data_IF_137069714012
#
_entry.id   IF_137069714012
#
_cell.length_a   1.000
_cell.length_b   1.000
_cell.length_c   1.000
_cell.angle_alpha   90.00
_cell.angle_beta   90.00
_cell.angle_gamma   90.00
#
_symmetry.space_group_name_H-M   'P 1'
#
loop_
_entity.id
_entity.type
_entity.pdbx_description
1 polymer ?
#
# COMPACT_ATOMS: atom_id res chain seq x y z
N UNK A 1 -2.74 -4.18 -21.75
CA UNK A 1 -1.84 -3.03 -22.93
C UNK A 1 -2.39 -2.09 -21.86
N UNK A 2 -1.29 -1.58 -21.03
CA UNK A 2 -0.88 -0.59 -20.09
C UNK A 2 -0.19 0.24 -21.09
N UNK A 3 -0.93 2.00 -21.22
CA UNK A 3 -0.01 2.94 -21.65
C UNK A 3 0.79 2.94 -20.90
N UNK A 4 1.67 3.62 -20.39
CA UNK A 4 2.92 4.18 -19.88
C UNK A 4 2.60 5.47 -20.14
N UNK A 5 2.59 6.66 -19.83
CA UNK A 5 3.11 8.07 -20.20
C UNK A 5 4.05 8.58 -19.33
N UNK A 6 5.20 8.59 -20.44
CA UNK A 6 6.66 8.82 -20.39
C UNK A 6 6.16 10.27 -19.65
N UNK A 7 6.67 10.59 -18.52
CA UNK A 7 6.92 12.30 -17.90
C UNK A 7 8.74 12.31 -18.15
N UNK A 8 8.26 13.65 -19.77
CA UNK A 8 9.51 13.84 -19.82
C UNK A 8 9.96 15.27 -18.81
N UNK A 9 11.03 14.54 -18.26
CA UNK A 9 11.70 16.10 -17.25
C UNK A 9 13.24 16.12 -18.14
N UNK A 10 13.15 17.70 -18.58
CA UNK A 10 14.06 18.04 -19.41
C UNK A 10 14.87 18.97 -17.99
N UNK A 11 16.02 18.28 -17.66
CA UNK A 11 16.72 18.93 -16.88
C UNK A 11 17.80 19.71 -18.07
N UNK A 12 17.12 21.25 -17.55
CA UNK A 12 18.59 22.14 -18.01
C UNK A 12 19.28 22.39 -17.28
N UNK A 13 20.22 21.56 -17.21
CA UNK A 13 22.28 22.03 -16.47
C UNK A 13 22.37 23.96 -17.34
N UNK A 14 22.09 25.08 -16.36
CA UNK A 14 22.24 26.13 -16.71
C UNK A 14 24.11 26.05 -16.19
N UNK A 15 24.87 25.82 -16.64
CA UNK A 15 26.31 26.10 -15.99
C UNK A 15 26.35 27.49 -15.60
N UNK A 16 26.55 27.92 -14.31
CA UNK A 16 26.47 29.30 -13.94
C UNK A 16 28.22 29.41 -13.90
N UNK A 17 29.03 29.96 -14.51
CA UNK A 17 30.64 30.28 -14.25
C UNK A 17 30.33 30.85 -13.27
N UNK A 18 30.76 30.50 -11.96
CA UNK A 18 31.48 30.57 -10.69
C UNK A 18 33.12 30.84 -11.38
N UNK A 19 33.50 32.18 -11.70
CA UNK A 19 34.91 32.61 -11.52
C UNK A 19 35.18 34.00 -11.84
N UNK A 20 34.58 35.05 -11.30
CA UNK A 20 35.11 36.42 -10.94
C UNK A 20 35.89 36.68 -9.74
N UNK A 21 36.92 36.50 -10.11
CA UNK A 21 38.49 36.66 -9.05
C UNK A 21 38.69 37.91 -8.98
N UNK A 22 37.46 38.72 -7.95
CA UNK A 22 37.96 40.38 -8.54
C UNK A 22 39.38 40.38 -6.93
N UNK A 23 40.29 41.45 -7.64
CA UNK A 23 41.57 41.57 -6.43
C UNK A 23 40.64 41.86 -5.33
N UNK A 24 41.86 40.81 -4.57
CA UNK A 24 42.13 41.65 -2.78
C UNK A 24 42.75 43.16 -2.97
N UNK A 25 42.19 44.27 -3.24
CA UNK A 25 43.20 45.20 -2.86
C UNK A 25 43.61 45.43 -1.38
N UNK A 26 44.18 45.19 -0.83
CA UNK A 26 45.16 45.21 0.10
C UNK A 26 45.17 46.75 0.04
N UNK A 27 44.07 47.54 0.40
CA UNK A 27 44.04 48.97 1.63
C UNK A 27 45.49 48.87 2.77
N UNK A 28 46.79 49.11 2.38
CA UNK A 28 47.53 49.21 3.82
C UNK A 28 47.30 50.92 3.53
N UNK A 29 47.18 50.68 5.36
CA UNK A 29 47.79 52.80 5.80
C UNK A 29 47.75 53.39 5.15
N UNK A 30 46.80 54.32 5.63
CA UNK A 30 46.66 55.79 5.64
C UNK A 30 47.60 56.16 6.87
N UNK A 31 48.41 56.84 6.78
CA UNK A 31 49.72 57.38 7.69
C UNK A 31 48.64 58.51 8.33
N UNK A 32 48.56 58.35 9.89
CA UNK A 32 47.78 59.50 10.95
C UNK A 32 49.26 60.28 11.08
N UNK A 33 48.47 61.54 10.45
CA UNK A 33 49.59 62.91 10.88
C UNK A 33 49.00 63.62 11.57
N UNK A 34 49.04 63.19 12.75
CA UNK A 34 49.13 64.45 13.97
C UNK A 34 49.98 65.51 13.81
N UNK A 35 49.24 66.58 13.74
CA UNK A 35 49.61 68.17 13.28
C UNK A 35 50.01 68.46 14.89
N UNK A 36 51.17 68.49 15.51
CA UNK A 36 51.69 68.82 16.58
C UNK A 36 51.18 70.45 16.15
N UNK A 37 50.55 71.25 16.69
CA UNK A 37 50.74 72.44 17.16
C UNK A 37 51.80 73.14 17.59
N UNK A 38 52.98 73.64 16.99
CA UNK A 38 54.39 74.87 17.53
C UNK A 38 53.68 75.87 18.29
N UNK A 39 53.12 75.85 19.21
CA UNK A 39 53.16 77.43 20.11
C UNK A 39 54.17 78.06 19.71
N UNK A 40 54.12 79.30 19.73
CA UNK A 40 55.76 80.22 19.22
C UNK A 40 55.59 81.30 20.11
N UNK A 41 56.49 81.07 21.53
CA UNK A 41 56.24 82.12 22.33
C UNK A 41 57.29 83.16 21.50
N UNK A 42 56.43 84.73 21.84
CA UNK A 42 57.29 85.62 21.61
C UNK A 42 56.54 86.88 22.58
N UNK A 43 56.54 87.13 23.14
CA UNK A 43 56.36 88.74 24.00
C UNK A 43 56.65 89.95 23.26
N UNK A 44 55.84 90.48 23.10
CA UNK A 44 55.91 92.25 23.26
C UNK A 44 54.99 92.94 22.36
N UNK A 45 54.17 93.49 22.72
CA UNK A 45 53.33 94.77 22.83
C UNK A 45 52.47 95.16 21.69
N UNK A 46 51.48 95.00 21.10
CA UNK A 46 50.59 95.70 20.60
C UNK A 46 48.53 95.54 20.93
N UNK A 47 48.34 96.49 21.37
CA UNK A 47 46.84 96.50 21.73
C UNK A 47 45.33 96.01 21.00
N UNK A 48 44.64 95.39 21.72
CA UNK A 48 43.54 94.67 21.11
C UNK A 48 43.22 93.91 19.61
N UNK A 49 42.82 93.04 19.95
CA UNK A 49 42.07 92.19 19.41
C UNK A 49 41.39 91.04 20.20
N UNK A 50 40.39 90.34 20.48
CA UNK A 50 40.01 88.95 21.05
C UNK A 50 39.97 88.29 18.98
N UNK A 51 40.70 87.84 18.39
CA UNK A 51 40.23 86.53 17.38
C UNK A 51 40.15 85.56 17.99
N UNK A 52 39.55 84.80 18.80
CA UNK A 52 38.98 83.24 18.44
C UNK A 52 39.53 82.78 17.23
N UNK A 53 39.78 81.57 17.05
CA UNK A 53 39.67 81.29 15.58
C UNK A 53 38.57 80.74 15.07
N UNK A 54 37.72 81.71 14.60
CA UNK A 54 36.15 81.41 14.37
C UNK A 54 36.41 81.02 13.25
N UNK A 55 36.01 79.71 13.02
CA UNK A 55 36.04 78.52 12.08
C UNK A 55 34.98 78.65 10.81
N UNK A 56 35.41 78.76 9.46
CA UNK A 56 34.22 79.29 8.31
C UNK A 56 33.19 78.21 8.42
N UNK A 57 32.00 79.07 9.32
CA UNK A 57 30.47 78.14 9.59
C UNK A 57 30.10 77.03 8.35
N UNK A 58 30.48 77.60 6.89
CA UNK A 58 30.23 76.58 5.93
C UNK A 58 31.33 75.48 5.95
N UNK A 59 32.01 75.51 6.33
CA UNK A 59 33.09 74.61 6.31
C UNK A 59 33.17 73.29 7.02
N UNK A 60 32.18 74.07 8.15
CA UNK A 60 32.01 73.42 9.74
C UNK A 60 30.70 72.29 9.33
N UNK A 61 29.68 73.38 8.71
CA UNK A 61 28.54 72.31 7.99
C UNK A 61 28.83 71.35 6.99
N UNK A 62 29.86 71.65 6.27
CA UNK A 62 30.29 70.44 4.67
C UNK A 62 30.86 69.35 6.32
N UNK A 63 32.02 70.01 6.72
CA UNK A 63 32.63 68.62 7.65
C UNK A 63 31.04 67.87 8.47
N UNK A 64 30.76 68.54 9.42
CA UNK A 64 29.51 68.20 10.33
C UNK A 64 28.91 67.01 9.52
N UNK A 65 28.39 67.28 7.71
CA UNK A 65 27.87 66.03 7.23
C UNK A 65 28.54 64.93 6.57
N UNK A 66 30.03 65.55 6.62
CA UNK A 66 31.01 64.23 6.39
C UNK A 66 30.61 63.03 7.21
N UNK A 67 31.21 63.62 8.31
CA UNK A 67 30.96 63.40 9.75
C UNK A 67 29.58 62.13 10.05
N UNK A 68 28.84 62.99 9.67
CA UNK A 68 27.15 62.28 9.94
C UNK A 68 27.24 61.00 8.76
N UNK A 69 27.76 61.67 7.18
CA UNK A 69 27.63 60.38 6.16
C UNK A 69 28.55 58.97 6.63
N UNK A 70 29.84 59.45 7.24
CA UNK A 70 30.73 58.68 7.64
C UNK A 70 30.28 57.53 8.91
N UNK A 71 29.33 57.81 9.70
CA UNK A 71 28.40 57.55 11.07
C UNK A 71 27.85 56.63 10.21
N UNK A 72 26.71 56.84 9.10
CA UNK A 72 25.35 56.17 8.71
C UNK A 72 26.16 55.32 7.68
N UNK A 73 27.39 55.15 6.79
CA UNK A 73 28.19 53.89 6.31
C UNK A 73 28.78 53.28 7.06
N UNK A 74 29.61 53.77 8.25
CA UNK A 74 29.46 52.04 9.54
C UNK A 74 28.43 51.69 9.90
N UNK A 75 26.97 52.57 10.34
CA UNK A 75 26.08 51.88 10.66
C UNK A 75 25.36 50.36 9.74
N UNK A 76 25.55 51.14 8.81
CA UNK A 76 24.98 50.48 7.65
C UNK A 76 25.99 49.54 7.17
N UNK A 77 27.47 49.20 6.92
CA UNK A 77 27.96 48.31 7.02
C UNK A 77 27.64 47.05 7.80
N UNK A 78 28.09 47.56 8.99
CA UNK A 78 27.37 46.51 10.45
C UNK A 78 26.22 45.99 10.20
N UNK A 79 25.20 46.59 9.94
CA UNK A 79 24.10 45.69 9.54
C UNK A 79 24.25 45.02 8.55
N UNK A 80 24.75 45.03 7.58
CA UNK A 80 24.90 44.33 6.62
C UNK A 80 25.70 43.17 6.65
N UNK A 81 26.97 43.32 7.28
CA UNK A 81 27.92 42.37 8.20
C UNK A 81 27.17 41.24 9.05
N UNK A 82 25.87 41.98 9.84
CA UNK A 82 25.55 41.03 10.76
C UNK A 82 24.94 40.04 10.25
N UNK A 83 23.45 40.73 8.79
CA UNK A 83 22.92 40.21 8.21
C UNK A 83 23.02 38.81 7.48
N UNK A 84 24.68 39.09 6.42
CA UNK A 84 25.17 38.33 5.86
C UNK A 84 25.72 37.01 6.89
N UNK A 85 26.39 37.63 8.27
CA UNK A 85 26.82 36.04 9.11
C UNK A 85 25.42 35.61 9.55
N UNK A 86 24.23 36.11 9.42
CA UNK A 86 22.84 35.26 10.18
C UNK A 86 22.51 34.72 8.98
N UNK A 87 22.42 35.56 7.47
CA UNK A 87 22.15 33.72 6.47
C UNK A 87 23.32 33.05 6.76
N UNK A 88 24.38 33.31 6.44
CA UNK A 88 25.32 32.04 6.59
C UNK A 88 24.95 31.11 7.33
N UNK A 89 25.21 31.68 8.67
CA UNK A 89 24.59 30.70 9.81
C UNK A 89 23.37 29.76 9.62
N UNK A 90 22.11 30.37 9.07
CA UNK A 90 21.09 30.03 8.75
C UNK A 90 20.87 29.16 7.59
N UNK A 91 22.15 29.30 6.52
CA UNK A 91 22.05 28.45 5.61
C UNK A 91 23.13 27.22 5.93
N UNK A 92 23.79 27.32 6.66
CA UNK A 92 24.89 26.31 7.15
C UNK A 92 24.10 25.68 7.93
N UNK A 93 23.37 26.10 9.64
CA UNK A 93 21.85 25.19 9.93
C UNK A 93 21.29 24.23 9.29
N UNK A 94 20.69 24.96 8.23
CA UNK A 94 19.64 24.34 7.59
C UNK A 94 20.33 23.02 6.56
N UNK A 95 21.41 23.37 6.11
CA UNK A 95 22.05 21.86 5.18
C UNK A 95 22.62 20.84 6.68
N UNK A 96 22.68 20.91 7.84
CA UNK A 96 22.66 19.95 8.72
C UNK A 96 21.72 19.56 8.91
N UNK A 97 20.48 20.24 9.27
CA UNK A 97 19.02 19.87 9.51
C UNK A 97 19.00 19.03 8.11
N UNK A 98 18.97 19.41 7.03
CA UNK A 98 18.60 18.36 5.80
C UNK A 98 19.41 16.94 5.84
N UNK A 99 20.89 17.08 5.99
CA UNK A 99 21.90 16.02 5.71
C UNK A 99 21.13 15.24 7.12
N UNK A 100 21.35 15.59 8.55
CA UNK A 100 20.13 14.70 9.53
C UNK A 100 18.50 14.31 9.01
N UNK A 101 18.03 15.06 8.53
CA UNK A 101 16.82 14.33 8.17
C UNK A 101 17.01 13.36 6.72
N UNK A 102 18.09 13.23 6.20
CA UNK A 102 18.45 12.57 4.97
C UNK A 102 18.82 11.26 5.63
N UNK A 103 19.62 11.13 6.48
CA UNK A 103 20.21 10.13 7.19
C UNK A 103 19.60 9.21 8.23
N UNK A 104 18.22 9.62 8.99
CA UNK A 104 17.56 9.23 9.45
C UNK A 104 16.98 8.39 9.03
N UNK A 105 16.04 9.56 7.42
CA UNK A 105 15.13 8.48 6.61
C UNK A 105 15.83 6.94 5.97
N UNK A 106 17.34 7.25 5.83
CA UNK A 106 17.87 6.02 4.94
C UNK A 106 18.32 5.34 6.23
N UNK A 107 18.92 5.44 7.15
CA UNK A 107 18.65 4.51 8.49
C UNK A 107 17.21 3.78 8.58
N UNK A 108 16.20 4.59 8.90
CA UNK A 108 14.52 4.04 8.90
C UNK A 108 14.12 3.22 7.65
N UNK A 109 14.55 3.41 6.52
CA UNK A 109 14.60 2.66 5.49
C UNK A 109 15.24 0.99 5.20
N UNK A 110 16.77 1.29 5.81
CA UNK A 110 17.58 -0.01 6.00
C UNK A 110 17.18 -0.61 7.19
N UNK A 111 16.22 -0.42 8.18
CA UNK A 111 16.26 -0.89 9.57
C UNK A 111 14.57 -2.06 8.65
N UNK A 112 14.02 -0.95 8.14
CA UNK A 112 12.43 -1.41 7.66
C UNK A 112 12.85 -2.75 6.47
N UNK A 113 13.90 -2.33 5.49
CA UNK A 113 13.78 -3.54 4.50
C UNK A 113 14.99 -4.74 5.37
N UNK A 114 15.35 -4.41 6.26
CA UNK A 114 16.08 -5.66 7.07
C UNK A 114 14.98 -6.52 7.49
N UNK A 115 13.77 -5.93 8.21
CA UNK A 115 13.23 -6.68 8.89
C UNK A 115 12.03 -7.51 7.82
N UNK A 116 11.72 -6.90 6.98
CA UNK A 116 10.98 -7.26 5.71
C UNK A 116 12.04 -8.31 5.41
N UNK A 117 13.05 -8.04 4.76
CA UNK A 117 13.99 -9.70 4.53
C UNK A 117 13.68 -10.48 5.32
N UNK A 118 13.94 -10.27 6.89
CA UNK A 118 14.08 -11.40 7.94
C UNK A 118 12.86 -12.10 7.50
N UNK A 119 11.33 -11.34 7.43
CA UNK A 119 10.64 -11.97 7.84
C UNK A 119 10.26 -12.65 6.07
N UNK A 120 10.73 -12.64 5.64
CA UNK A 120 10.44 -13.09 4.16
C UNK A 120 11.46 -14.38 4.13
N UNK A 121 12.84 -14.13 4.83
CA UNK A 121 13.72 -15.44 4.86
C UNK A 121 13.22 -16.59 5.82
N UNK A 122 12.40 -15.91 7.13
CA UNK A 122 11.72 -16.91 7.69
C UNK A 122 10.23 -17.49 6.92
N UNK A 123 9.85 -17.09 6.56
CA UNK A 123 8.32 -17.55 5.72
C UNK A 123 8.96 -18.33 4.50
N UNK A 124 10.27 -18.14 4.00
CA UNK A 124 10.39 -19.12 2.99
C UNK A 124 11.80 -20.50 3.55
N UNK A 125 11.90 -19.93 4.71
CA UNK A 125 12.55 -21.03 5.00
C UNK A 125 11.39 -22.10 6.22
N UNK A 126 10.08 -21.77 6.30
CA UNK A 126 9.16 -22.57 7.45
C UNK A 126 8.63 -23.32 5.91
N UNK A 127 8.31 -22.70 4.77
CA UNK A 127 7.92 -23.15 3.15
C UNK A 127 8.56 -24.54 2.87
N UNK A 128 9.94 -23.96 3.08
CA UNK A 128 10.92 -25.12 3.06
C UNK A 128 10.98 -26.60 3.74
N UNK A 129 10.62 -26.13 4.92
CA UNK A 129 10.10 -27.05 5.87
C UNK A 129 9.08 -27.88 5.92
N UNK A 130 8.04 -27.15 5.29
CA UNK A 130 6.62 -27.37 5.14
C UNK A 130 6.46 -28.09 3.39
N UNK A 131 7.68 -28.20 2.63
CA UNK A 131 7.54 -28.80 1.22
C UNK A 131 8.23 -29.93 1.54
N UNK A 132 8.93 -29.88 2.06
CA UNK A 132 10.09 -30.89 2.31
C UNK A 132 9.40 -32.06 3.27
N UNK A 133 8.62 -32.18 4.32
CA UNK A 133 7.64 -32.36 5.24
C UNK A 133 6.64 -33.12 4.36
N UNK A 134 5.84 -32.10 3.54
CA UNK A 134 4.87 -32.85 2.43
C UNK A 134 5.33 -33.72 1.67
N UNK A 135 6.77 -33.42 0.73
CA UNK A 135 7.27 -34.13 -0.16
C UNK A 135 7.15 -35.89 0.54
N UNK A 136 8.16 -35.50 2.23
CA UNK A 136 7.84 -37.37 2.64
C UNK A 136 6.67 -37.83 2.82
N UNK A 137 5.66 -37.09 3.29
CA UNK A 137 4.20 -37.27 3.41
C UNK A 137 3.59 -38.52 1.87
N UNK A 138 3.85 -37.56 1.19
CA UNK A 138 3.66 -37.98 -0.27
C UNK A 138 3.97 -39.53 -0.80
N UNK A 139 5.75 -39.69 -0.41
CA UNK A 139 6.19 -40.62 -0.60
C UNK A 139 5.68 -41.53 0.69
N UNK A 140 5.67 -41.68 1.50
CA UNK A 140 4.76 -42.57 2.43
C UNK A 140 3.49 -43.09 2.40
N UNK A 141 2.79 -42.12 1.28
CA UNK A 141 1.32 -42.72 1.82
C UNK A 141 1.44 -43.39 -0.08
N UNK A 142 2.32 -42.97 -0.67
CA UNK A 142 2.44 -44.02 -2.05
C UNK A 142 2.80 -45.59 -1.62
N UNK A 143 3.97 -45.10 -1.01
CA UNK A 143 4.11 -46.83 -0.17
C UNK A 143 2.94 -48.00 0.43
N UNK A 144 2.40 -46.77 0.77
CA UNK A 144 0.75 -47.57 1.10
C UNK A 144 -0.22 -47.74 0.77
N UNK A 145 -0.05 -47.10 -0.48
CA UNK A 145 -0.95 -47.80 -1.59
C UNK A 145 -0.32 -48.57 -2.31
N UNK A 146 1.21 -48.50 -2.58
CA UNK A 146 1.75 -49.73 -3.52
C UNK A 146 1.45 -51.29 -2.48
N UNK A 147 1.71 -51.06 -1.13
CA UNK A 147 1.33 -52.31 -0.33
C UNK A 147 -0.04 -52.60 -0.52
N UNK A 148 -0.99 -51.71 -0.57
CA UNK A 148 -2.50 -52.23 -0.45
C UNK A 148 -2.75 -53.14 -1.64
N UNK A 149 -1.98 -52.02 -2.57
CA UNK A 149 -2.51 -53.00 -3.79
C UNK A 149 -1.81 -53.95 -4.68
N UNK A 150 -0.62 -54.31 -3.86
CA UNK A 150 -0.43 -55.63 -3.72
C UNK A 150 -1.01 -57.04 -2.47
N UNK A 151 -1.40 -56.45 -1.59
CA UNK A 151 -2.34 -56.77 -0.58
C UNK A 151 -3.72 -57.48 -1.39
N UNK A 152 -4.15 -56.24 -2.06
CA UNK A 152 -5.64 -56.76 -3.08
C UNK A 152 -5.29 -57.55 -4.22
N UNK A 153 -4.53 -57.39 -5.08
CA UNK A 153 -3.83 -58.43 -6.19
C UNK A 153 -3.88 -59.81 -5.57
N UNK A 154 -3.54 -59.88 -4.71
CA UNK A 154 -2.97 -61.24 -3.89
C UNK A 154 -4.16 -61.61 -3.47
N UNK A 155 -5.01 -61.06 -2.97
CA UNK A 155 -6.49 -61.34 -2.26
C UNK A 155 -7.29 -61.82 -3.18
N UNK A 156 -7.43 -60.63 -4.44
CA UNK A 156 -8.18 -61.08 -5.86
C UNK A 156 -7.35 -62.90 -6.36
N UNK A 157 -5.83 -62.76 -6.42
CA UNK A 157 -6.00 -64.04 -6.66
C UNK A 157 -5.88 -65.46 -6.32
N UNK A 158 -6.11 -65.31 -4.62
CA UNK A 158 -6.87 -66.18 -3.82
C UNK A 158 -8.60 -65.89 -3.36
N UNK A 159 -8.44 -65.73 -4.44
CA UNK A 159 -10.08 -66.11 -4.31
C UNK A 159 -11.11 -65.85 -3.63
N UNK A 160 -10.55 -64.86 -2.43
CA UNK A 160 -11.00 -64.50 -0.98
C UNK A 160 -12.92 -64.38 -0.76
N UNK A 161 -13.21 -63.42 -2.20
CA UNK A 161 -14.49 -62.84 -2.88
C UNK A 161 -15.31 -64.13 -3.05
N UNK A 162 -15.41 -65.28 -3.56
CA UNK A 162 -15.87 -66.19 -3.58
C UNK A 162 -15.79 -67.42 -2.32
N UNK A 163 -14.83 -67.50 -1.82
CA UNK A 163 -14.42 -68.29 -0.58
C UNK A 163 -15.67 -68.52 0.44
N UNK A 164 -16.20 -66.71 0.45
CA UNK A 164 -17.54 -66.61 1.08
C UNK A 164 -18.76 -66.82 0.61
N UNK A 165 -18.98 -66.36 -0.76
CA UNK A 165 -20.28 -67.02 -1.15
C UNK A 165 -20.73 -68.15 -1.61
N UNK A 166 -19.35 -69.19 -1.48
CA UNK A 166 -19.69 -70.75 -1.72
C UNK A 166 -20.64 -71.21 -0.40
N UNK A 167 -20.36 -70.91 0.93
CA UNK A 167 -20.50 -71.56 2.23
C UNK A 167 -22.29 -70.50 2.52
N UNK A 168 -23.01 -69.93 1.78
CA UNK A 168 -24.23 -69.36 1.83
C UNK A 168 -25.08 -69.66 0.99
N UNK A 169 -26.03 -71.20 1.66
CA UNK A 169 -27.03 -71.75 0.91
C UNK A 169 -27.76 -70.89 -0.08
N UNK A 170 -28.22 -70.86 -1.29
CA UNK A 170 -29.15 -70.16 -2.11
C UNK A 170 -30.38 -69.82 -1.71
N UNK A 171 -30.76 -68.62 -0.66
CA UNK A 171 -32.07 -68.17 -0.62
C UNK A 171 -32.64 -67.72 -2.29
N UNK A 172 -33.86 -68.23 -2.22
CA UNK A 172 -34.42 -67.33 -3.32
C UNK A 172 -34.36 -65.89 -2.93
N UNK A 173 -34.44 -65.21 -4.03
CA UNK A 173 -34.11 -63.58 -3.82
C UNK A 173 -35.59 -62.93 -4.17
N UNK A 174 -36.65 -62.58 -3.95
CA UNK A 174 -38.17 -62.60 -3.64
C UNK A 174 -38.08 -61.64 -4.83
N UNK A 175 -38.88 -61.06 -5.43
CA UNK A 175 -38.57 -59.61 -6.70
C UNK A 175 -39.79 -58.64 -5.75
N UNK A 176 -40.26 -58.65 -5.01
CA UNK A 176 -41.15 -57.93 -4.44
C UNK A 176 -40.36 -57.38 -3.25
N UNK A 177 -38.62 -57.96 -2.90
CA UNK A 177 -38.07 -56.92 -2.08
C UNK A 177 -37.33 -55.73 -2.92
N UNK A 178 -36.55 -56.09 -4.03
CA UNK A 178 -35.85 -55.31 -4.43
C UNK A 178 -37.14 -53.89 -5.48
N UNK A 179 -38.58 -54.68 -5.46
CA UNK A 179 -39.43 -52.90 -5.74
C UNK A 179 -39.46 -52.41 -4.77
N UNK A 180 -39.69 -53.11 -3.31
CA UNK A 180 -39.95 -52.13 -2.14
C UNK A 180 -39.01 -51.47 -1.97
N UNK A 181 -37.85 -51.96 -2.48
CA UNK A 181 -36.50 -51.14 -2.02
C UNK A 181 -36.56 -49.99 -2.83
N UNK A 182 -36.44 -49.99 -4.25
CA UNK A 182 -36.71 -49.16 -5.11
C UNK A 182 -37.95 -48.24 -4.33
N UNK A 183 -39.23 -48.35 -4.21
CA UNK A 183 -40.25 -47.32 -3.88
C UNK A 183 -39.60 -46.80 -2.45
N UNK A 184 -39.06 -47.12 -1.60
CA UNK A 184 -38.29 -46.39 -0.36
C UNK A 184 -37.54 -45.58 -0.87
N UNK A 185 -36.56 -45.79 -1.89
CA UNK A 185 -36.04 -44.72 -2.89
C UNK A 185 -36.33 -43.63 -3.02
N UNK A 186 -37.79 -43.82 -3.64
CA UNK A 186 -37.98 -42.82 -4.41
C UNK A 186 -39.04 -41.91 -3.04
N UNK A 187 -39.62 -42.64 -2.02
CA UNK A 187 -40.32 -41.90 -0.80
C UNK A 187 -39.34 -41.02 -0.06
N UNK A 188 -38.12 -41.86 -0.44
CA UNK A 188 -36.74 -40.89 0.64
C UNK A 188 -36.34 -39.35 -0.07
N UNK A 189 -36.29 -40.19 -1.66
CA UNK A 189 -36.04 -38.84 -2.47
C UNK A 189 -37.20 -38.12 -2.41
N UNK A 190 -38.26 -37.90 -2.18
CA UNK A 190 -40.31 -37.50 -1.74
C UNK A 190 -39.81 -36.93 -0.82
N UNK A 191 -39.28 -37.36 0.43
CA UNK A 191 -39.09 -36.41 1.59
C UNK A 191 -38.24 -35.46 1.50
N UNK A 192 -36.92 -35.61 0.84
CA UNK A 192 -35.68 -34.99 0.80
C UNK A 192 -35.91 -33.78 -0.29
N UNK A 193 -36.67 -34.02 -1.77
CA UNK A 193 -37.16 -32.99 -2.12
C UNK A 193 -38.08 -32.40 -2.11
N UNK A 194 -38.17 -31.25 -0.76
CA UNK A 194 -39.22 -30.46 -0.55
C UNK A 194 -39.38 -29.86 0.68
N UNK A 195 -38.13 -29.92 1.60
CA UNK A 195 -38.12 -28.72 2.88
C UNK A 195 -37.60 -27.29 2.85
N UNK A 196 -38.25 -26.44 3.20
CA UNK A 196 -38.27 -25.71 3.55
C UNK A 196 -37.17 -24.92 3.75
N UNK A 197 -36.36 -25.59 4.43
CA UNK A 197 -35.13 -24.92 4.32
C UNK A 197 -33.95 -25.21 2.99
N UNK A 198 -34.13 -25.81 2.24
CA UNK A 198 -33.82 -26.01 1.11
C UNK A 198 -33.81 -24.54 0.22
N UNK A 199 -35.04 -24.67 0.10
CA UNK A 199 -35.51 -23.30 -0.75
C UNK A 199 -35.27 -21.92 0.16
N UNK A 200 -35.29 -21.88 1.05
CA UNK A 200 -34.79 -20.55 1.99
C UNK A 200 -33.40 -20.48 2.04
N UNK A 201 -32.90 -21.32 1.47
CA UNK A 201 -30.72 -21.06 1.24
C UNK A 201 -30.83 -20.71 0.18
N UNK A 202 -31.67 -21.21 -1.16
CA UNK A 202 -31.36 -20.89 -2.56
C UNK A 202 -32.01 -19.14 -2.83
N UNK A 203 -33.10 -18.83 -1.90
CA UNK A 203 -33.98 -17.90 -1.99
C UNK A 203 -32.78 -16.49 -1.31
N UNK A 204 -31.59 -17.38 -0.33
CA UNK A 204 -30.84 -16.22 0.94
C UNK A 204 -30.00 -16.02 -0.13
N UNK A 205 -29.28 -17.30 -1.48
CA UNK A 205 -28.33 -17.10 -2.15
C UNK A 205 -28.46 -16.57 -3.31
N UNK A 206 -29.88 -16.50 -3.67
CA UNK A 206 -30.45 -15.53 -4.79
C UNK A 206 -30.57 -13.89 -4.66
N UNK A 207 -30.73 -13.74 -2.88
CA UNK A 207 -31.04 -12.60 -2.94
C UNK A 207 -29.30 -12.26 -2.55
N UNK A 208 -27.90 -12.41 -1.75
CA UNK A 208 -26.60 -11.97 -1.86
C UNK A 208 -26.44 -11.93 -3.12
N UNK A 209 -26.16 -12.48 -4.25
CA UNK A 209 -26.20 -12.59 -5.66
C UNK A 209 -26.67 -11.26 -6.49
N UNK A 210 -28.33 -10.87 -6.13
CA UNK A 210 -29.03 -9.74 -6.53
C UNK A 210 -28.30 -8.48 -6.04
N UNK A 211 -28.53 -8.63 -4.54
CA UNK A 211 -27.50 -7.47 -4.05
C UNK A 211 -26.46 -7.06 -4.83
N UNK A 212 -25.31 -7.84 -4.86
CA UNK A 212 -23.86 -8.29 -5.58
C UNK A 212 -23.84 -7.55 -6.92
N UNK A 213 -25.00 -7.89 -7.77
CA UNK A 213 -25.13 -7.42 -9.04
C UNK A 213 -25.87 -6.20 -8.80
N UNK A 214 -26.44 -5.89 -8.24
CA UNK A 214 -26.95 -4.04 -7.79
C UNK A 214 -25.88 -2.86 -7.43
N UNK A 215 -25.02 -3.75 -6.92
CA UNK A 215 -24.34 -2.89 -6.49
C UNK A 215 -22.43 -2.76 -7.77
N UNK A 216 -22.45 -4.00 -8.02
CA UNK A 216 -22.00 -3.66 -9.12
C UNK A 216 -22.02 -2.99 -10.47
N UNK A 217 -23.59 -3.28 -10.66
CA UNK A 217 -24.47 -2.00 -11.91
C UNK A 217 -24.01 -0.12 -11.62
N UNK A 218 -24.24 -0.08 -9.83
CA UNK A 218 -23.79 1.76 -9.28
C UNK A 218 -22.61 1.92 -9.40
N UNK A 219 -21.44 1.02 -9.13
CA UNK A 219 -20.20 0.95 -9.57
C UNK A 219 -19.21 1.58 -10.58
N UNK A 220 -18.86 2.97 -10.74
CA UNK A 220 -18.17 3.36 -11.65
C UNK A 220 -17.08 2.48 -12.52
N UNK A 221 -17.07 1.20 -11.96
CA UNK A 221 -15.98 0.54 -12.48
C UNK A 221 -16.36 -0.66 -12.66
N UNK A 222 -17.83 -0.65 -13.73
CA UNK A 222 -18.49 -1.72 -14.12
C UNK A 222 -17.70 -2.85 -14.93
N UNK A 223 -16.98 -4.01 -14.11
CA UNK A 223 -17.01 -4.87 -15.10
C UNK A 223 -17.54 -5.92 -15.58
N UNK A 224 -17.72 -5.79 -16.72
CA UNK A 224 -18.87 -6.73 -17.86
C UNK A 224 -18.73 -8.11 -17.76
N UNK A 225 -17.20 -8.42 -17.26
CA UNK A 225 -16.99 -10.07 -17.42
C UNK A 225 -17.49 -10.14 -15.93
N UNK A 226 -17.12 -9.91 -14.69
CA UNK A 226 -17.87 -9.97 -13.79
C UNK A 226 -19.18 -10.39 -13.44
N UNK A 227 -19.76 -8.61 -13.84
CA UNK A 227 -21.13 -8.75 -14.01
C UNK A 227 -21.60 -9.90 -14.60
N UNK A 228 -21.63 -10.61 -16.34
CA UNK A 228 -21.48 -11.58 -16.56
C UNK A 228 -21.96 -13.18 -16.37
N UNK A 229 -20.53 -12.85 -15.56
CA UNK A 229 -20.45 -14.40 -14.17
C UNK A 229 -21.41 -14.81 -13.37
N UNK A 230 -21.74 -13.53 -12.89
CA UNK A 230 -23.02 -13.56 -11.78
C UNK A 230 -24.22 -13.72 -12.11
N UNK A 231 -24.52 -12.59 -13.60
CA UNK A 231 -25.47 -13.17 -14.27
C UNK A 231 -26.24 -14.68 -14.88
N UNK A 232 -24.75 -14.96 -15.14
CA UNK A 232 -25.19 -17.00 -15.47
C UNK A 232 -25.40 -17.65 -14.00
N UNK A 233 -24.79 -17.41 -12.91
CA UNK A 233 -25.09 -17.83 -11.58
C UNK A 233 -26.00 -18.01 -11.37
N UNK A 234 -26.95 -16.57 -11.32
CA UNK A 234 -28.17 -16.53 -10.92
C UNK A 234 -29.45 -16.84 -11.47
N UNK A 235 -29.11 -17.07 -13.24
CA UNK A 235 -29.91 -17.72 -14.13
C UNK A 235 -30.01 -19.49 -13.60
N UNK A 236 -28.87 -19.93 -12.96
CA UNK A 236 -28.80 -21.47 -12.92
C UNK A 236 -29.59 -21.60 -11.65
N UNK A 237 -29.37 -20.36 -10.73
CA UNK A 237 -30.65 -21.25 -8.93
C UNK A 237 -31.63 -20.50 -9.30
N UNK A 238 -31.86 -19.84 -10.52
CA UNK A 238 -33.37 -19.82 -10.31
C UNK A 238 -34.19 -21.01 -11.47
N UNK A 239 -33.57 -21.31 -12.48
CA UNK A 239 -33.38 -22.96 -13.26
C UNK A 239 -33.57 -23.71 -11.96
N UNK A 240 -32.74 -23.86 -10.64
CA UNK A 240 -32.72 -24.87 -9.91
C UNK A 240 -34.13 -24.57 -8.96
N UNK A 241 -34.37 -23.45 -8.51
CA UNK A 241 -35.62 -22.90 -7.68
C UNK A 241 -36.71 -23.23 -8.46
N UNK A 242 -36.58 -23.38 -9.93
CA UNK A 242 -38.35 -23.54 -10.53
C UNK A 242 -38.63 -24.87 -10.97
N UNK A 243 -37.74 -25.57 -11.21
CA UNK A 243 -37.56 -27.45 -11.26
C UNK A 243 -37.96 -27.63 -9.85
N UNK A 244 -37.24 -26.98 -8.54
CA UNK A 244 -37.92 -27.56 -7.61
C UNK A 244 -39.04 -27.28 -7.03
N UNK A 245 -39.50 -26.24 -7.49
CA UNK A 245 -41.17 -25.51 -7.89
C UNK A 245 -42.02 -26.53 -8.40
N UNK A 246 -41.81 -26.79 -9.60
CA UNK A 246 -42.56 -27.97 -10.64
C UNK A 246 -42.43 -29.00 -10.07
N UNK A 247 -41.21 -29.82 -9.33
CA UNK A 247 -41.21 -31.30 -8.87
C UNK A 247 -42.38 -31.24 -7.46
N UNK A 248 -42.91 -30.24 -7.09
CA UNK A 248 -43.23 -29.84 -5.50
C UNK A 248 -44.77 -29.86 -6.20
N UNK A 249 -44.90 -29.26 -7.08
CA UNK A 249 -46.23 -28.90 -7.88
C UNK A 249 -46.78 -29.89 -8.44
N UNK A 250 -46.14 -30.99 -9.29
CA UNK A 250 -46.35 -32.34 -9.59
C UNK A 250 -46.79 -33.11 -8.86
N UNK A 251 -46.12 -33.33 -7.49
CA UNK A 251 -46.13 -33.83 -6.30
C UNK A 251 -47.51 -33.15 -5.43
N UNK A 252 -48.24 -32.39 -5.70
CA UNK A 252 -49.51 -32.24 -5.04
C UNK A 252 -50.57 -32.15 -5.87
N UNK A 253 -50.42 -31.75 -7.27
CA UNK A 253 -51.56 -32.34 -8.51
C UNK A 253 -52.14 -33.64 -8.45
N UNK A 254 -50.94 -34.65 -8.27
CA UNK A 254 -51.07 -36.19 -7.76
C UNK A 254 -51.92 -36.50 -6.77
N UNK A 255 -51.65 -35.43 -5.81
CA UNK A 255 -52.66 -35.93 -4.28
C UNK A 255 -54.12 -35.73 -4.64
N UNK A 256 -54.19 -34.46 -5.48
CA UNK A 256 -55.82 -34.12 -5.64
C UNK A 256 -56.28 -35.09 -6.41
N UNK A 257 -55.95 -35.78 -7.50
CA UNK A 257 -56.41 -36.55 -8.49
C UNK A 257 -56.76 -37.90 -7.43
N UNK A 258 -55.93 -38.27 -6.90
CA UNK A 258 -56.97 -39.35 -6.11
C UNK A 258 -57.21 -39.36 -4.71
N UNK A 259 -58.06 -38.17 -4.81
CA UNK A 259 -59.08 -37.67 -3.56
C UNK A 259 -60.71 -37.78 -3.94
N UNK A 260 -60.39 -37.34 -5.24
CA UNK A 260 -61.56 -37.41 -5.99
C UNK A 260 -62.49 -38.60 -6.67
N UNK A 261 -61.05 -39.86 -6.91
CA UNK A 261 -61.56 -40.83 -7.13
C UNK A 261 -62.00 -41.77 -6.38
N UNK A 262 -62.48 -41.52 -5.05
CA UNK A 262 -62.97 -42.15 -3.62
C UNK A 262 -63.73 -41.36 -3.57
N UNK A 263 -64.95 -40.87 -3.90
CA UNK A 263 -66.53 -40.26 -3.50
C UNK A 263 -67.02 -40.78 -4.71
N UNK A 264 -67.16 -41.58 -5.42
CA UNK A 264 -68.07 -41.70 -6.65
C UNK A 264 -68.64 -43.65 -6.02
#
# INVERSE_FOLDING_TARGET
>A
MIVLKTIQTTFTTTKHEFFHKTDLFTIKNYQKRFFICKSKDSDANAPSSDSSPEGDARRQEILAKIAMLQAQKVRLTDYLDERSEYLTKFAEEANVEFDQVGENALKELEEASARIMGNIESQMQAFEESAESSKQEIEENQKKIDEFETRFENEINEGLFFKNLGQSKPVPVDKSIAKAAAQRVTELTKQTAGTETRRNIYLALIGLVSISLIESLISSSFDWRKGGILGLILVGLVTQLTYEQKVLGEAQSKETETSEDKKE
#
